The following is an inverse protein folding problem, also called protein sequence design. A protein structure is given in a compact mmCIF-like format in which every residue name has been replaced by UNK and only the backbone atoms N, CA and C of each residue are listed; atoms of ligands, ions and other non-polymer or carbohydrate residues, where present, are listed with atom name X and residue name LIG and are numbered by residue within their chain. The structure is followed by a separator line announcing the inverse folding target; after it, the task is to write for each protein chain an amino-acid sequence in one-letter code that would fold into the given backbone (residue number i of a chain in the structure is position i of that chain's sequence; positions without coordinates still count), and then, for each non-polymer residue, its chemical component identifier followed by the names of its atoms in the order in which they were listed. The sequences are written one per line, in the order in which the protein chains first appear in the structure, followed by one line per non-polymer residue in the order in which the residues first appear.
data_IF_290285545944
#
_entry.id   IF_290285545944
#
_cell.length_a   1.000
_cell.length_b   1.000
_cell.length_c   1.000
_cell.angle_alpha   90.00
_cell.angle_beta   90.00
_cell.angle_gamma   90.00
#
_symmetry.space_group_name_H-M   'P 1'
#
loop_
_entity.id
_entity.type
_entity.pdbx_description
1 polymer ?
#
# COMPACT_ATOMS: atom_id res chain seq x y z
N UNK A 1 5.56 -13.87 5.99
CA UNK A 1 4.90 -15.33 6.42
C UNK A 1 5.93 -16.22 7.53
N UNK A 2 7.00 -15.91 7.72
CA UNK A 2 7.60 -16.12 9.36
C UNK A 2 7.00 -15.85 10.37
N UNK A 3 6.10 -14.68 10.78
CA UNK A 3 5.68 -14.21 11.70
C UNK A 3 3.73 -14.20 11.50
N UNK A 4 3.36 -15.37 10.84
CA UNK A 4 2.16 -14.96 10.67
C UNK A 4 1.35 -15.10 12.17
N UNK A 5 0.01 -15.22 12.21
CA UNK A 5 -0.74 -15.42 12.76
C UNK A 5 -1.01 -17.20 12.66
N UNK A 6 -0.52 -17.66 13.69
CA UNK A 6 -0.33 -19.51 13.90
C UNK A 6 0.70 -20.00 13.81
N UNK A 7 1.69 -18.63 13.17
CA UNK A 7 2.95 -19.81 13.66
C UNK A 7 3.32 -20.17 14.89
N UNK A 8 4.53 -20.84 14.93
CA UNK A 8 5.35 -21.67 16.18
C UNK A 8 6.57 -21.60 16.12
N UNK A 9 7.47 -21.60 17.03
CA UNK A 9 8.52 -21.55 16.94
C UNK A 9 9.00 -22.50 15.99
N UNK A 10 8.69 -23.74 15.99
CA UNK A 10 9.17 -24.71 15.25
C UNK A 10 8.68 -24.48 13.20
N UNK A 11 7.74 -23.96 13.32
CA UNK A 11 7.44 -22.94 11.87
C UNK A 11 8.22 -22.15 11.11
N UNK A 12 8.35 -21.44 12.16
CA UNK A 12 9.65 -20.29 12.16
C UNK A 12 10.65 -20.74 11.54
N UNK A 13 11.04 -21.57 12.33
CA UNK A 13 12.33 -21.78 11.78
C UNK A 13 12.75 -22.58 10.64
N UNK A 14 11.70 -23.56 9.99
CA UNK A 14 11.62 -23.87 8.87
C UNK A 14 11.60 -22.95 8.00
N UNK A 15 10.45 -21.85 7.91
CA UNK A 15 9.92 -21.09 6.91
C UNK A 15 11.80 -20.11 7.61
N UNK A 16 12.21 -19.94 8.13
CA UNK A 16 13.71 -18.91 7.93
C UNK A 16 14.73 -19.95 7.09
N UNK A 17 14.57 -21.34 7.03
CA UNK A 17 15.34 -22.03 6.42
C UNK A 17 14.90 -21.93 4.76
N UNK A 18 13.52 -22.43 5.03
CA UNK A 18 13.24 -21.82 3.47
C UNK A 18 13.84 -20.64 2.54
N UNK A 19 13.84 -19.41 3.62
CA UNK A 19 14.32 -18.19 3.53
C UNK A 19 15.45 -18.16 3.04
N UNK A 20 16.21 -18.66 3.57
CA UNK A 20 17.80 -19.24 3.26
C UNK A 20 18.04 -19.56 1.69
N UNK A 21 17.20 -20.95 1.81
CA UNK A 21 17.06 -21.67 0.51
C UNK A 21 17.19 -20.64 -0.77
N UNK A 22 15.71 -19.87 -0.52
CA UNK A 22 15.25 -19.05 -1.59
C UNK A 22 16.62 -18.09 -1.68
N UNK A 23 17.32 -17.35 -1.08
CA UNK A 23 18.37 -16.46 -1.33
C UNK A 23 19.56 -16.93 -1.89
N UNK A 24 19.91 -18.45 -1.18
CA UNK A 24 20.84 -19.04 -1.89
C UNK A 24 20.69 -19.32 -3.75
N UNK A 25 19.04 -20.08 -4.05
CA UNK A 25 18.50 -19.93 -5.30
C UNK A 25 19.01 -18.88 -6.18
N UNK A 26 18.59 -17.37 -5.79
CA UNK A 26 18.41 -16.27 -6.69
C UNK A 26 19.90 -16.01 -6.37
N UNK A 27 20.60 -15.94 -5.91
CA UNK A 27 21.89 -15.98 -5.76
C UNK A 27 23.01 -16.92 -6.87
N UNK A 28 22.06 -18.50 -6.98
CA UNK A 28 22.52 -18.87 -8.12
C UNK A 28 22.40 -18.22 -9.66
N UNK A 29 21.10 -17.94 -9.75
CA UNK A 29 20.48 -17.79 -11.09
C UNK A 29 21.10 -16.15 -11.48
N UNK A 30 21.45 -15.54 -10.62
CA UNK A 30 22.25 -13.74 -10.65
C UNK A 30 23.86 -14.84 -11.01
N UNK A 31 24.44 -15.67 -10.40
CA UNK A 31 25.45 -16.85 -10.90
C UNK A 31 25.47 -17.19 -12.29
N UNK A 32 24.47 -18.00 -12.35
CA UNK A 32 24.14 -18.59 -14.25
C UNK A 32 24.14 -16.40 -15.36
N UNK A 33 23.54 -15.43 -14.88
CA UNK A 33 23.70 -14.23 -15.89
C UNK A 33 25.21 -13.79 -15.62
N UNK A 34 26.25 -13.56 -14.80
CA UNK A 34 27.20 -13.54 -14.78
C UNK A 34 28.15 -14.61 -15.56
N UNK A 35 27.92 -15.31 -15.17
CA UNK A 35 28.84 -16.46 -16.49
C UNK A 35 28.45 -15.97 -17.85
N UNK A 36 27.46 -15.51 -17.95
CA UNK A 36 26.88 -15.79 -19.29
C UNK A 36 27.74 -14.08 -19.87
N UNK A 37 27.76 -13.18 -19.11
CA UNK A 37 28.55 -11.68 -19.49
C UNK A 37 29.41 -11.90 -19.81
N UNK A 38 30.14 -11.26 -20.65
CA UNK A 38 31.63 -10.67 -21.00
C UNK A 38 32.24 -8.81 -20.49
N UNK A 39 33.64 -8.81 -20.50
CA UNK A 39 33.88 -7.74 -20.20
C UNK A 39 33.30 -6.51 -20.46
N UNK A 40 32.00 -6.88 -21.30
CA UNK A 40 31.46 -5.19 -21.99
C UNK A 40 29.97 -4.92 -21.64
N UNK A 41 29.72 -6.11 -20.73
CA UNK A 41 28.38 -6.00 -20.16
C UNK A 41 28.72 -5.34 -18.93
N UNK A 42 27.07 -5.02 -18.15
CA UNK A 42 27.52 -4.61 -16.90
C UNK A 42 25.92 -4.98 -16.14
N UNK A 43 25.90 -5.25 -15.17
CA UNK A 43 24.63 -6.16 -14.73
C UNK A 43 23.92 -5.25 -13.29
N UNK A 44 23.01 -4.95 -12.91
CA UNK A 44 22.45 -4.48 -12.23
C UNK A 44 21.04 -5.23 -12.21
N UNK A 45 21.32 -5.41 -10.25
CA UNK A 45 20.57 -6.27 -9.80
C UNK A 45 19.49 -5.61 -8.73
N UNK A 46 18.35 -5.06 -8.85
CA UNK A 46 17.64 -3.67 -8.40
C UNK A 46 16.03 -4.38 -7.76
N UNK A 47 15.74 -4.00 -6.55
CA UNK A 47 13.71 -4.39 -6.29
C UNK A 47 13.35 -3.17 -6.31
N UNK A 48 11.91 -2.95 -6.32
CA UNK A 48 11.02 -2.09 -6.80
C UNK A 48 11.03 -1.03 -5.66
N UNK A 49 10.98 -2.23 -3.89
CA UNK A 49 11.10 -1.94 -2.85
C UNK A 49 11.33 -2.27 -2.12
N UNK A 50 11.91 -2.32 -0.31
CA UNK A 50 12.39 -3.30 0.01
C UNK A 50 11.13 -3.47 1.45
N UNK A 51 10.97 -4.26 2.42
CA UNK A 51 10.25 -4.46 3.07
C UNK A 51 10.79 -4.25 4.90
N UNK A 52 10.10 -3.75 4.96
CA UNK A 52 10.28 -3.64 6.83
C UNK A 52 9.34 -4.15 7.38
N UNK A 53 10.10 -4.80 8.67
CA UNK A 53 8.82 -5.28 9.69
C UNK A 53 8.66 -4.36 10.44
N UNK A 54 7.14 -4.14 10.37
CA UNK A 54 6.58 -3.23 11.41
C UNK A 54 6.45 -3.40 12.69
N UNK A 55 6.56 -2.63 13.29
CA UNK A 55 6.43 -2.89 14.78
C UNK A 55 5.64 -2.65 15.54
N UNK A 56 4.29 -2.10 14.40
CA UNK A 56 2.94 -1.90 15.01
C UNK A 56 2.56 -1.88 13.73
N UNK A 57 0.95 -3.09 13.36
CA UNK A 57 0.23 -2.69 13.03
C UNK A 57 -0.27 -1.77 12.42
N UNK A 58 -0.36 -1.09 11.10
CA UNK A 58 -0.76 0.23 10.65
C UNK A 58 -2.60 -0.08 10.75
N UNK A 59 -3.00 0.84 10.48
CA UNK A 59 -4.21 1.01 10.13
C UNK A 59 -4.15 1.05 8.53
N UNK A 60 -5.60 0.23 7.83
CA UNK A 60 -5.42 0.39 6.85
C UNK A 60 -5.94 1.82 6.19
N UNK A 61 -5.61 2.51 5.04
CA UNK A 61 -6.48 3.45 4.66
C UNK A 61 -6.83 2.91 3.24
N UNK A 62 -6.26 1.99 2.56
CA UNK A 62 -6.96 1.06 1.64
C UNK A 62 -6.97 -0.14 2.16
N UNK A 63 -8.26 -0.44 0.80
CA UNK A 63 -8.07 -1.97 0.85
C UNK A 63 -7.82 -2.78 -0.42
N UNK A 64 -6.88 -3.99 -0.34
CA UNK A 64 -6.74 -4.38 -1.47
C UNK A 64 -8.15 -5.42 -2.73
N UNK A 65 -8.89 -5.46 -1.49
CA UNK A 65 -10.19 -5.93 -2.24
C UNK A 65 -11.57 -4.86 -2.41
N UNK A 66 -11.07 -3.37 -1.63
CA UNK A 66 -11.84 -2.68 -2.27
C UNK A 66 -13.31 -2.29 -0.90
N UNK A 67 -12.67 -3.19 0.10
CA UNK A 67 -14.01 -3.23 0.75
C UNK A 67 -13.26 -2.97 2.44
N UNK A 68 -12.29 -3.05 3.10
CA UNK A 68 -11.90 -2.93 4.31
C UNK A 68 -11.00 -1.36 4.49
N UNK A 69 -11.85 -0.68 4.38
CA UNK A 69 -11.18 0.73 4.42
C UNK A 69 -11.70 1.75 5.57
N UNK A 70 -10.84 1.00 6.83
CA UNK A 70 -11.06 1.07 8.08
C UNK A 70 -10.52 2.98 7.94
N UNK A 71 -9.43 3.29 7.59
CA UNK A 71 -9.16 4.71 7.87
C UNK A 71 -10.78 5.53 7.18
N UNK A 72 -10.50 5.51 6.00
CA UNK A 72 -12.05 5.88 5.53
C UNK A 72 -13.20 5.80 6.29
N UNK A 73 -13.62 4.57 6.92
CA UNK A 73 -14.75 4.72 7.67
C UNK A 73 -14.88 4.91 9.22
N UNK A 74 -13.76 5.01 9.66
CA UNK A 74 -13.25 6.04 11.02
C UNK A 74 -13.38 7.81 10.86
N UNK A 75 -13.20 8.25 9.60
CA UNK A 75 -13.25 9.50 9.23
C UNK A 75 -14.73 10.02 8.68
N UNK A 76 -15.77 9.17 8.50
CA UNK A 76 -17.42 8.91 7.52
C UNK A 76 -17.41 9.04 6.90
N UNK A 77 -16.37 8.89 5.77
CA UNK A 77 -16.42 8.58 4.24
C UNK A 77 -16.76 7.92 3.59
N UNK A 78 -16.98 6.13 3.98
CA UNK A 78 -16.74 5.35 3.86
C UNK A 78 -17.88 4.29 4.71
N UNK A 79 -19.12 3.70 4.27
CA UNK A 79 -19.82 3.30 4.94
C UNK A 79 -19.97 1.57 4.74
N UNK A 80 -19.98 0.94 5.78
CA UNK A 80 -20.39 -0.84 5.44
C UNK A 80 -21.74 -1.27 5.49
N UNK A 81 -22.10 -1.83 4.74
CA UNK A 81 -23.52 -2.71 4.97
C UNK A 81 -23.44 -3.50 6.49
N UNK A 82 -24.75 -2.95 7.08
CA UNK A 82 -24.91 -4.28 8.53
C UNK A 82 -26.02 -5.00 8.19
N UNK A 83 -25.84 -6.23 8.96
CA UNK A 83 -26.54 -7.49 9.37
C UNK A 83 -27.46 -7.10 10.00
N UNK A 84 -28.55 -8.10 10.16
CA UNK A 84 -29.84 -8.12 10.62
C UNK A 84 -29.43 -7.77 12.08
N UNK A 85 -28.41 -7.98 13.02
CA UNK A 85 -27.48 -8.06 13.71
C UNK A 85 -26.75 -6.80 14.16
N UNK A 86 -26.75 -5.93 13.26
CA UNK A 86 -25.63 -4.43 13.46
C UNK A 86 -24.15 -4.69 12.96
N UNK A 87 -23.86 -6.13 12.90
CA UNK A 87 -22.12 -6.15 12.69
C UNK A 87 -21.88 -6.11 11.51
N UNK A 88 -20.51 -5.20 10.27
CA UNK A 88 -20.52 -4.81 9.49
C UNK A 88 -20.08 -6.32 8.69
N UNK A 89 -20.94 -6.54 7.21
CA UNK A 89 -21.04 -7.07 5.91
C UNK A 89 -19.64 -6.75 5.43
N UNK A 90 -18.88 -7.46 4.68
CA UNK A 90 -17.92 -7.24 3.89
C UNK A 90 -18.37 -6.60 2.27
N UNK A 91 -19.18 -5.87 2.58
CA UNK A 91 -19.88 -5.09 1.48
C UNK A 91 -20.21 -3.44 1.51
N UNK A 92 -19.78 -2.54 0.59
CA UNK A 92 -19.76 -1.20 0.86
C UNK A 92 -21.29 -0.44 1.10
N UNK A 93 -22.31 -0.06 1.59
CA UNK A 93 -23.19 0.83 1.57
C UNK A 93 -22.71 2.24 0.59
N UNK A 94 -22.70 1.82 -0.85
CA UNK A 94 -23.07 2.95 -1.27
C UNK A 94 -24.45 4.34 -1.39
N UNK A 95 -25.08 4.03 -0.58
CA UNK A 95 -26.22 5.09 -0.37
C UNK A 95 -25.39 6.27 0.48
N UNK A 96 -24.84 5.84 1.73
CA UNK A 96 -24.41 6.75 2.64
C UNK A 96 -22.49 7.41 2.19
N UNK A 97 -21.56 6.40 1.06
CA UNK A 97 -20.52 6.04 0.97
C UNK A 97 -19.99 7.24 0.41
N UNK A 98 -19.08 8.36 0.38
CA UNK A 98 -19.05 9.73 -0.48
C UNK A 98 -17.66 9.54 -1.04
N UNK A 99 -16.79 8.92 -0.28
CA UNK A 99 -15.44 8.54 -0.58
C UNK A 99 -15.09 6.81 -0.39
N UNK A 100 -14.03 6.30 -1.09
CA UNK A 100 -13.42 5.17 -0.53
C UNK A 100 -12.06 5.31 -1.20
N UNK A 101 -11.13 4.88 -0.33
CA UNK A 101 -9.95 4.04 -0.28
C UNK A 101 -9.30 2.92 -1.56
N UNK A 102 -8.29 2.76 -2.28
CA UNK A 102 -8.40 1.86 -3.08
C UNK A 102 -7.08 1.59 -2.92
N UNK A 103 -6.30 0.66 -3.55
CA UNK A 103 -5.29 -0.28 -4.05
C UNK A 103 -4.82 1.10 -4.72
N UNK A 104 -2.81 0.98 -4.26
CA UNK A 104 -1.69 2.17 -5.14
C UNK A 104 -2.45 3.38 -4.28
N UNK A 105 -2.57 3.43 -3.56
CA UNK A 105 -2.99 4.78 -2.66
C UNK A 105 -4.13 6.11 -3.50
N UNK A 106 -5.04 5.46 -4.17
CA UNK A 106 -6.31 6.31 -4.73
C UNK A 106 -7.13 6.20 -3.57
N UNK A 107 -7.72 7.43 -3.63
CA UNK A 107 -9.21 7.72 -2.88
C UNK A 107 -9.78 8.16 -3.93
N UNK A 108 -11.00 7.90 -4.15
CA UNK A 108 -12.08 8.01 -5.35
C UNK A 108 -13.43 8.61 -4.65
N UNK A 109 -14.00 9.93 -5.18
CA UNK A 109 -14.75 9.97 -4.75
C UNK A 109 -16.25 9.77 -5.31
N UNK A 110 -17.15 9.18 -4.93
CA UNK A 110 -18.33 8.70 -5.58
C UNK A 110 -19.49 10.33 -6.11
N UNK A 111 -19.03 10.33 -7.56
CA UNK A 111 -19.66 11.15 -8.12
C UNK A 111 -20.60 11.10 -8.93
N UNK A 112 -21.73 11.92 -8.81
CA UNK A 112 -22.93 11.86 -9.56
C UNK A 112 -22.83 11.87 -10.88
N UNK A 113 -23.11 10.76 -11.50
CA UNK A 113 -23.11 11.07 -13.05
C UNK A 113 -21.83 10.54 -13.49
N UNK A 114 -20.98 10.60 -12.61
CA UNK A 114 -19.53 9.84 -13.36
C UNK A 114 -19.66 8.26 -12.58
N UNK A 115 -20.07 7.74 -11.29
CA UNK A 115 -19.94 6.36 -10.52
C UNK A 115 -21.37 5.93 -10.86
N UNK A 116 -21.45 4.71 -10.91
CA UNK A 116 -22.83 3.85 -10.99
C UNK A 116 -23.63 4.58 -9.78
N UNK A 117 -23.29 4.52 -8.20
CA UNK A 117 -23.78 5.06 -7.24
C UNK A 117 -23.15 5.82 -6.86
N UNK A 118 -23.13 7.14 -7.50
CA UNK A 118 -22.83 8.54 -7.19
C UNK A 118 -23.92 9.48 -6.41
N UNK A 119 -23.20 9.68 -5.32
CA UNK A 119 -23.98 10.46 -4.32
C UNK A 119 -23.69 11.88 -3.85
N UNK A 120 -22.18 12.43 -4.36
CA UNK A 120 -21.58 13.40 -4.36
C UNK A 120 -22.01 14.42 -5.41
N UNK A 121 -22.33 15.60 -5.03
CA UNK A 121 -22.41 16.40 -6.29
C UNK A 121 -21.54 16.94 -6.67
N UNK A 122 -20.75 17.11 -8.55
CA UNK A 122 -19.31 17.21 -8.80
C UNK A 122 -19.39 19.00 -8.40
N UNK A 123 -20.22 19.97 -7.67
CA UNK A 123 -20.25 20.86 -7.60
C UNK A 123 -19.56 21.03 -5.82
N UNK A 124 -20.04 20.07 -5.17
CA UNK A 124 -19.01 19.31 -3.84
C UNK A 124 -17.72 19.01 -3.85
N UNK A 125 -17.29 18.60 -5.19
CA UNK A 125 -16.08 17.48 -5.03
C UNK A 125 -15.28 18.55 -4.46
N UNK A 126 -14.57 19.74 -4.75
CA UNK A 126 -13.18 19.84 -4.16
C UNK A 126 -13.35 20.48 -3.27
N UNK A 127 -14.29 21.22 -2.60
CA UNK A 127 -14.23 20.72 -0.81
C UNK A 127 -14.59 19.93 -0.16
N UNK A 128 -15.24 18.45 -0.16
CA UNK A 128 -15.12 17.50 -0.09
C UNK A 128 -13.13 16.91 -0.13
N UNK A 129 -12.91 17.31 -1.18
CA UNK A 129 -11.06 16.44 -1.95
C UNK A 129 -10.91 17.48 -0.47
N UNK A 130 -10.94 18.57 -0.35
CA UNK A 130 -9.88 19.48 0.81
C UNK A 130 -10.01 18.75 2.19
N UNK A 131 -11.09 18.66 2.50
CA UNK A 131 -11.95 17.98 3.41
C UNK A 131 -11.14 16.68 3.74
N UNK A 132 -11.02 15.49 3.03
CA UNK A 132 -10.36 14.68 3.24
C UNK A 132 -8.86 14.78 3.64
N UNK A 133 -8.62 15.54 2.33
CA UNK A 133 -7.03 15.25 2.88
C UNK A 133 -6.67 16.26 4.49
N UNK A 134 -7.02 17.12 4.59
CA UNK A 134 -7.56 17.96 6.25
C UNK A 134 -7.03 16.62 6.86
N UNK A 135 -8.34 15.63 7.13
CA UNK A 135 -8.87 14.72 7.51
C UNK A 135 -7.67 13.80 8.01
N UNK A 136 -7.11 13.11 6.47
CA UNK A 136 -6.05 12.50 6.60
C UNK A 136 -4.67 13.15 7.40
N UNK A 137 -4.43 14.44 7.48
CA UNK A 137 -3.46 14.81 7.43
C UNK A 137 -2.94 14.82 9.15
N UNK A 138 -4.96 15.20 9.55
CA UNK A 138 -4.71 15.29 11.08
C UNK A 138 -5.03 13.55 11.91
N UNK A 139 -5.34 12.58 10.87
CA UNK A 139 -5.48 11.53 11.53
C UNK A 139 -3.80 10.72 11.98
N UNK A 140 -4.34 10.28 13.10
CA UNK A 140 -3.16 9.42 13.82
C UNK A 140 -3.16 8.21 14.44
N UNK A 141 -2.32 7.65 13.85
CA UNK A 141 -2.44 6.18 14.85
C UNK A 141 -2.77 6.07 16.31
N UNK A 142 -4.03 5.04 16.56
CA UNK A 142 -4.70 5.09 17.92
C UNK A 142 -3.52 5.31 19.02
N UNK A 143 -2.41 3.81 18.76
CA UNK A 143 -1.56 3.48 19.77
C UNK A 143 -0.49 4.40 20.04
N UNK A 144 -0.20 4.88 18.70
CA UNK A 144 1.61 5.58 18.67
C UNK A 144 1.44 6.73 18.98
N UNK A 145 -0.01 7.26 18.54
CA UNK A 145 -0.43 8.69 17.99
C UNK A 145 0.72 9.32 16.79
N UNK A 146 1.17 8.51 16.24
CA UNK A 146 1.87 8.95 15.06
C UNK A 146 1.12 9.44 13.62
N UNK A 147 2.01 9.90 13.17
CA UNK A 147 1.27 10.80 12.20
C UNK A 147 0.99 9.11 10.74
N UNK A 148 0.32 9.19 10.39
CA UNK A 148 -0.04 8.11 9.39
C UNK A 148 0.13 8.22 7.49
N UNK A 149 -0.20 9.66 7.27
CA UNK A 149 -0.31 10.02 6.20
C UNK A 149 1.01 11.11 5.96
N UNK A 150 1.76 10.77 5.39
CA UNK A 150 3.03 11.47 5.00
C UNK A 150 2.86 12.79 3.84
N UNK A 151 1.58 12.72 2.71
CA UNK A 151 1.39 13.41 1.98
C UNK A 151 0.22 12.92 1.18
N UNK A 152 -1.01 14.06 0.82
CA UNK A 152 -2.28 14.40 0.49
C UNK A 152 -2.55 15.25 -0.87
N UNK A 153 -2.50 14.81 -1.68
CA UNK A 153 -2.55 15.63 -3.02
C UNK A 153 -4.06 15.46 -3.88
N UNK A 154 -4.26 16.68 -4.46
CA UNK A 154 -5.47 16.04 -5.11
C UNK A 154 -4.51 15.39 -6.81
N UNK A 155 -5.46 14.93 -7.29
CA UNK A 155 -5.06 13.82 -8.60
C UNK A 155 -4.81 15.33 -9.45
N UNK A 156 -4.68 16.37 -10.00
CA UNK A 156 -4.08 17.49 -10.81
C UNK A 156 -2.49 17.77 -10.34
N UNK A 157 -2.43 17.65 -9.15
CA UNK A 157 -1.07 18.38 -8.59
C UNK A 157 -0.58 17.33 -8.12
N UNK A 158 -0.38 16.24 -8.38
CA UNK A 158 0.11 14.91 -8.44
C UNK A 158 1.09 14.94 -9.28
N UNK A 159 0.40 15.10 -10.18
CA UNK A 159 1.42 14.94 -11.70
C UNK A 159 2.27 15.92 -11.79
N UNK A 160 2.61 16.93 -10.74
CA UNK A 160 3.94 17.41 -10.39
C UNK A 160 5.21 16.42 -9.52
N UNK A 161 4.40 15.18 -9.13
CA UNK A 161 5.32 14.30 -8.81
C UNK A 161 5.69 12.76 -9.62
N UNK A 162 5.09 12.98 -10.80
CA UNK A 162 4.84 12.18 -11.75
C UNK A 162 3.54 11.14 -11.71
N UNK A 163 3.18 11.43 -10.42
CA UNK A 163 1.86 10.65 -10.64
C UNK A 163 0.44 10.77 -11.03
N UNK A 164 -1.07 10.50 -10.70
CA UNK A 164 -1.79 11.56 -10.83
C UNK A 164 -2.38 11.03 -12.22
N UNK A 165 -3.34 11.71 -13.02
CA UNK A 165 -4.08 11.71 -14.29
C UNK A 165 -4.98 10.51 -14.38
N UNK A 166 -5.86 10.34 -15.70
CA UNK A 166 -6.68 9.70 -15.74
C UNK A 166 -7.27 8.45 -15.40
N UNK A 167 -6.40 7.46 -15.36
CA UNK A 167 -6.44 6.40 -14.44
C UNK A 167 -6.42 6.10 -12.98
N UNK A 168 -6.04 7.38 -12.66
CA UNK A 168 -5.90 7.52 -10.92
C UNK A 168 -6.95 7.92 -10.47
N UNK A 169 -7.34 8.12 -8.59
CA UNK A 169 -8.37 8.61 -8.34
C UNK A 169 -8.30 10.21 -8.10
N UNK A 170 -9.38 10.74 -7.29
CA UNK A 170 -8.94 12.33 -7.20
C UNK A 170 -8.55 12.45 -5.93
N UNK A 171 -7.68 12.11 -5.39
CA UNK A 171 -6.62 12.16 -4.56
C UNK A 171 -5.87 11.38 -4.35
N UNK A 172 -5.03 11.41 -4.60
CA UNK A 172 -3.38 10.52 -4.74
C UNK A 172 -3.03 10.95 -2.81
N UNK A 173 -2.30 9.84 -2.46
CA UNK A 173 -2.02 9.41 -0.56
C UNK A 173 -0.69 8.80 -0.77
N UNK A 174 0.18 9.07 0.31
CA UNK A 174 1.53 8.78 0.97
C UNK A 174 1.34 8.21 1.89
N UNK A 175 1.69 7.26 2.59
CA UNK A 175 1.83 6.74 3.91
C UNK A 175 2.87 6.77 4.48
N UNK A 176 3.17 7.49 5.79
CA UNK A 176 4.51 7.71 6.30
C UNK A 176 5.02 6.05 6.39
N UNK A 177 6.51 6.42 6.84
CA UNK A 177 7.47 4.87 6.35
C UNK A 177 6.65 4.41 7.99
N UNK A 178 6.95 2.71 7.58
CA UNK A 178 5.73 2.34 8.49
C UNK A 178 4.39 1.58 8.79
N UNK A 179 3.66 2.56 7.47
CA UNK A 179 2.72 2.60 7.47
C UNK A 179 1.92 2.20 5.99
N UNK A 180 2.82 1.65 5.25
CA UNK A 180 2.52 1.33 4.05
C UNK A 180 2.35 0.51 3.92
N UNK A 181 0.70 -0.20 3.32
CA UNK A 181 0.37 -1.73 3.63
C UNK A 181 0.20 -1.57 2.09
N UNK A 182 1.06 -2.07 1.08
CA UNK A 182 0.86 -2.61 0.12
C UNK A 182 1.18 -4.06 -0.51
N UNK A 183 0.42 -4.69 -1.01
CA UNK A 183 0.94 -6.19 -1.74
C UNK A 183 0.84 -7.14 -1.03
N UNK A 184 -0.13 -6.85 0.67
CA UNK A 184 -0.97 -8.02 0.75
C UNK A 184 -2.49 -7.98 0.01
N UNK A 185 -2.46 -9.10 -0.57
CA UNK A 185 -3.79 -9.53 -1.58
C UNK A 185 -5.21 -9.79 -0.23
N UNK A 186 -6.44 -9.88 -0.44
CA UNK A 186 -7.27 -9.60 0.12
C UNK A 186 -7.63 -11.57 1.13
N UNK A 187 -6.52 -12.22 0.48
CA UNK A 187 -6.85 -13.43 0.62
C UNK A 187 -5.37 -14.17 1.79
N UNK A 188 -4.68 -12.65 1.52
CA UNK A 188 -2.98 -12.54 2.61
C UNK A 188 -3.73 -13.04 4.23
N UNK A 189 -3.10 -14.33 4.85
CA UNK A 189 -3.55 -14.39 6.15
C UNK A 189 -2.17 -13.51 6.77
N UNK A 190 -1.53 -12.59 6.41
CA UNK A 190 -0.32 -12.11 7.22
C UNK A 190 -0.91 -10.68 7.45
N UNK A 191 -1.62 -10.58 8.10
CA UNK A 191 -1.71 -8.82 9.07
C UNK A 191 -0.48 -8.28 9.53
N UNK A 192 -0.06 -7.27 9.11
CA UNK A 192 0.67 -6.01 8.98
C UNK A 192 2.12 -6.38 8.68
N UNK A 193 2.19 -6.85 7.92
CA UNK A 193 3.48 -7.37 6.53
C UNK A 193 4.03 -6.89 5.59
N UNK A 194 3.13 -5.64 5.37
CA UNK A 194 3.39 -5.43 3.80
C UNK A 194 3.73 -3.98 3.82
N UNK A 195 4.73 -3.38 5.04
CA UNK A 195 5.62 -2.23 5.01
C UNK A 195 6.55 -2.47 4.26
N UNK A 196 6.72 -1.07 2.87
CA UNK A 196 7.89 -1.21 2.31
C UNK A 196 8.46 0.04 2.13
N UNK A 197 9.75 -0.32 2.48
CA UNK A 197 11.09 0.76 2.25
C UNK A 197 11.19 1.45 0.68
N UNK A 198 11.31 2.26 0.63
CA UNK A 198 12.01 3.58 -0.41
C UNK A 198 13.83 3.18 -0.31
N UNK A 199 14.31 1.70 0.51
CA UNK A 199 15.49 1.92 0.18
C UNK A 199 15.54 0.48 -0.30
N UNK A 200 15.76 -0.17 -1.60
CA UNK A 200 15.56 -1.12 -2.06
C UNK A 200 17.08 -1.78 -2.23
N UNK A 201 17.52 -2.78 -2.71
CA UNK A 201 18.80 -3.45 -2.85
C UNK A 201 18.66 -2.90 -4.00
N UNK A 202 20.08 -2.11 -4.05
CA UNK A 202 20.99 -2.18 -5.34
C UNK A 202 22.01 -2.42 -5.80
N UNK A 203 22.41 -3.05 -6.36
CA UNK A 203 24.05 -3.52 -6.71
C UNK A 203 24.18 -3.49 -8.47
N UNK A 204 25.14 -3.47 -8.22
CA UNK A 204 25.61 -2.86 -9.90
C UNK A 204 27.21 -3.65 -10.20
N UNK A 205 27.56 -4.25 -11.31
CA UNK A 205 28.85 -4.70 -11.21
C UNK A 205 29.22 -4.95 -13.05
N UNK A 206 30.06 -4.45 -13.50
CA UNK A 206 30.51 -3.99 -14.97
C UNK A 206 31.51 -3.18 -15.22
N UNK A 207 31.31 -3.11 -16.92
CA UNK A 207 32.15 -2.15 -17.46
C UNK A 207 31.19 -0.48 -16.93
N UNK A 208 32.72 0.73 -16.84
CA UNK A 208 31.84 1.68 -16.04
C UNK A 208 31.62 1.92 -14.64
N UNK A 209 31.45 1.07 -13.94
CA UNK A 209 31.36 1.37 -12.54
C UNK A 209 33.00 1.33 -12.31
N UNK A 210 32.68 1.86 -10.42
CA UNK A 210 34.11 2.14 -9.72
C UNK A 210 33.31 1.04 -8.84
N UNK A 211 34.57 0.28 -8.36
CA UNK A 211 34.60 -0.66 -7.14
C UNK A 211 34.05 0.31 -5.67
N UNK A 212 33.14 0.01 -4.98
CA UNK A 212 33.25 1.25 -3.83
C UNK A 212 33.48 0.20 -2.60
#
# INVERSE_FOLDING_TARGET
YVKDKGQNKQTEAEFEKWLEELYILADTYIGYFVDLLDKDWTLFVFSDHALVSPEHLPDYIGDMSGINVRVMNKLGYTYMKLDENGNELREIDWSKTRAIASQANNIYINLKGRDEHGIVDPADKYELEEQIMTDLYSYKHPDTGKRVIALALRNRDAVLLGYGGPECGDICYWTAEGYNYDHADGLSTCEGWADTSLSPIFIAAGKGLKKG
#
